data_IF_072015235029
#
_entry.id   IF_072015235029
#
_cell.length_a   1.000
_cell.length_b   1.000
_cell.length_c   1.000
_cell.angle_alpha   90.00
_cell.angle_beta   90.00
_cell.angle_gamma   90.00
#
_symmetry.space_group_name_H-M   'P 1'
#
loop_
_entity.id
_entity.type
_entity.pdbx_description
1 polymer ?
#
# COMPACT_ATOMS: atom_id res chain seq x y z
N UNK A 1 -32.88 -25.19 44.36
CA UNK A 1 -32.68 -23.75 43.91
C UNK A 1 -31.15 -23.71 43.13
N UNK A 2 -31.49 -23.90 42.07
CA UNK A 2 -30.13 -23.96 41.16
C UNK A 2 -29.91 -22.54 40.49
N UNK A 3 -28.21 -22.07 40.66
CA UNK A 3 -27.97 -20.66 40.07
C UNK A 3 -27.24 -21.13 38.67
N UNK A 4 -27.84 -20.97 37.48
CA UNK A 4 -27.24 -20.99 36.21
C UNK A 4 -26.38 -19.95 36.27
N UNK A 5 -25.09 -20.32 35.84
CA UNK A 5 -24.05 -19.22 34.95
C UNK A 5 -24.28 -18.50 33.94
N UNK A 6 -24.09 -16.91 33.75
CA UNK A 6 -24.55 -16.25 32.99
C UNK A 6 -24.06 -16.67 31.47
N UNK A 7 -24.63 -16.76 30.54
CA UNK A 7 -23.73 -16.59 29.43
C UNK A 7 -22.64 -15.84 28.84
N UNK A 8 -21.74 -16.48 28.32
CA UNK A 8 -20.52 -16.12 28.37
C UNK A 8 -20.73 -14.76 26.52
N UNK A 9 -20.65 -13.52 26.39
CA UNK A 9 -21.25 -13.05 25.91
C UNK A 9 -19.64 -12.51 24.93
N UNK A 10 -19.23 -13.63 24.08
CA UNK A 10 -18.21 -13.78 22.82
C UNK A 10 -18.95 -13.61 21.54
N UNK A 11 -20.33 -13.74 21.84
CA UNK A 11 -21.21 -14.21 20.25
C UNK A 11 -21.61 -12.60 20.39
N UNK A 12 -21.50 -11.33 21.36
CA UNK A 12 -21.62 -10.34 21.47
C UNK A 12 -21.18 -9.51 19.98
N UNK A 13 -20.15 -9.41 20.11
CA UNK A 13 -19.62 -8.29 18.83
C UNK A 13 -19.50 -8.92 17.46
N UNK A 14 -19.48 -9.90 16.99
CA UNK A 14 -19.30 -10.45 16.12
C UNK A 14 -20.72 -10.36 15.16
N UNK A 15 -21.84 -10.40 16.03
CA UNK A 15 -23.04 -9.72 15.63
C UNK A 15 -23.51 -8.65 15.55
N UNK A 16 -22.96 -7.81 16.31
CA UNK A 16 -23.04 -6.33 16.04
C UNK A 16 -22.08 -5.92 14.91
N UNK A 17 -21.48 -5.87 14.91
CA UNK A 17 -19.98 -5.74 13.67
C UNK A 17 -21.17 -5.98 11.83
N UNK A 18 -21.56 -7.49 12.01
CA UNK A 18 -22.26 -7.81 11.11
C UNK A 18 -23.98 -7.05 10.76
N UNK A 19 -24.30 -6.53 12.18
CA UNK A 19 -25.43 -5.56 11.47
C UNK A 19 -25.10 -4.32 11.56
N UNK A 20 -23.85 -3.62 11.95
CA UNK A 20 -23.25 -2.10 11.59
C UNK A 20 -22.72 -2.18 10.00
N UNK A 21 -22.31 -3.12 9.59
CA UNK A 21 -21.74 -3.76 8.25
C UNK A 21 -23.02 -3.84 7.24
N UNK A 22 -24.22 -3.85 7.52
CA UNK A 22 -25.31 -4.74 6.53
C UNK A 22 -26.01 -2.95 6.50
N UNK A 23 -25.83 -2.22 7.28
CA UNK A 23 -26.67 -0.58 6.68
C UNK A 23 -25.94 -0.21 5.18
N UNK A 24 -27.25 0.36 4.70
CA UNK A 24 -26.79 0.84 3.39
C UNK A 24 -26.17 2.20 3.08
N UNK A 25 -25.96 2.94 4.28
CA UNK A 25 -24.58 3.84 4.43
C UNK A 25 -23.61 3.33 5.02
N UNK A 26 -23.51 1.97 5.56
CA UNK A 26 -21.97 1.11 6.08
C UNK A 26 -21.40 1.51 4.67
N UNK A 27 -20.15 2.41 4.94
CA UNK A 27 -18.68 2.46 4.34
C UNK A 27 -18.09 0.92 4.33
N UNK A 28 -18.78 0.63 2.78
CA UNK A 28 -17.78 -0.61 2.32
C UNK A 28 -16.59 -1.13 3.36
N UNK A 29 -16.42 -2.24 3.61
CA UNK A 29 -15.07 -3.02 4.20
C UNK A 29 -13.74 -2.12 3.67
N UNK A 30 -12.95 -1.59 4.49
CA UNK A 30 -11.55 -0.67 3.53
C UNK A 30 -11.23 -2.08 2.92
N UNK A 31 -10.94 -1.30 1.19
CA UNK A 31 -10.10 -2.56 0.86
C UNK A 31 -8.70 -3.08 1.16
N UNK A 32 -8.41 -3.98 0.79
CA UNK A 32 -7.23 -4.85 1.79
C UNK A 32 -6.30 -4.01 1.79
N UNK A 33 -6.03 -3.29 3.34
CA UNK A 33 -4.60 -3.36 4.02
C UNK A 33 -3.98 -2.49 3.35
N UNK A 34 -4.57 -0.95 2.65
CA UNK A 34 -3.45 -0.44 1.75
C UNK A 34 -2.17 0.07 1.99
N UNK A 35 -1.51 -0.46 1.10
CA UNK A 35 0.34 -0.82 1.21
C UNK A 35 0.58 0.80 1.99
N UNK A 36 1.13 0.50 3.71
CA UNK A 36 1.20 1.75 3.90
C UNK A 36 2.60 2.49 4.16
N UNK A 37 3.53 2.07 3.02
CA UNK A 37 5.25 1.94 3.40
C UNK A 37 5.16 3.79 2.68
N UNK A 38 5.46 4.50 3.63
CA UNK A 38 5.93 6.30 2.99
C UNK A 38 4.28 6.92 3.16
N UNK A 39 5.00 8.27 3.18
CA UNK A 39 3.94 9.24 3.29
C UNK A 39 2.67 9.57 1.84
N UNK A 40 1.53 9.59 1.79
CA UNK A 40 0.78 9.64 1.37
C UNK A 40 1.37 10.58 0.66
N UNK A 41 1.20 10.91 -0.78
CA UNK A 41 1.32 12.12 -1.69
C UNK A 41 0.05 12.17 -3.27
N UNK A 42 -1.28 13.05 -2.83
CA UNK A 42 -2.22 12.01 -3.95
C UNK A 42 -2.73 10.74 -4.17
N UNK A 43 -2.54 10.39 -5.15
CA UNK A 43 -2.48 8.56 -6.06
C UNK A 43 -0.71 7.78 -5.82
N UNK A 44 0.28 9.03 -5.23
CA UNK A 44 1.41 7.95 -5.34
C UNK A 44 2.05 8.15 -3.58
N UNK A 45 3.32 7.49 -3.41
CA UNK A 45 3.74 7.04 -1.88
C UNK A 45 5.10 8.25 -1.90
N UNK A 46 5.01 8.59 -0.82
CA UNK A 46 6.81 9.15 -0.88
C UNK A 46 7.45 8.26 -0.61
N UNK A 47 8.73 7.87 -0.84
CA UNK A 47 9.80 6.59 -0.34
C UNK A 47 11.10 7.64 -0.19
N UNK A 48 11.84 7.37 1.14
CA UNK A 48 13.37 8.04 1.18
C UNK A 48 14.29 6.50 0.64
N UNK A 49 14.92 6.95 -0.34
CA UNK A 49 15.91 5.92 -0.78
C UNK A 49 17.25 6.93 -0.94
N UNK A 50 18.07 6.00 -0.35
CA UNK A 50 19.43 6.62 -0.36
C UNK A 50 20.27 5.89 -1.61
N UNK A 51 20.87 6.09 -2.29
CA UNK A 51 21.49 5.76 -3.77
C UNK A 51 22.73 6.16 -4.34
N UNK A 52 23.66 5.28 -4.06
CA UNK A 52 25.36 5.57 -4.67
C UNK A 52 25.20 7.17 -5.58
N UNK A 53 25.88 7.97 -5.15
CA UNK A 53 26.43 9.09 -6.04
C UNK A 53 27.01 8.69 -7.37
N UNK A 54 27.63 7.52 -7.53
CA UNK A 54 27.65 7.81 -9.18
C UNK A 54 26.58 7.05 -9.74
N UNK A 55 25.88 5.76 -9.48
CA UNK A 55 24.96 5.83 -9.78
C UNK A 55 23.27 6.79 -10.42
N UNK A 56 23.67 7.60 -9.08
CA UNK A 56 22.51 8.80 -9.42
C UNK A 56 23.31 10.04 -10.62
N UNK A 57 24.66 10.20 -10.71
CA UNK A 57 25.05 10.87 -11.71
C UNK A 57 24.56 10.11 -13.31
N UNK A 58 24.41 8.88 -13.20
CA UNK A 58 24.25 8.20 -14.83
C UNK A 58 22.80 8.39 -15.08
N UNK A 59 21.88 8.45 -13.64
CA UNK A 59 20.70 9.02 -14.08
C UNK A 59 20.31 10.20 -14.68
N UNK A 60 20.55 10.72 -13.95
CA UNK A 60 20.89 12.29 -14.36
C UNK A 60 20.74 12.89 -16.09
N UNK A 61 22.36 11.88 -16.34
CA UNK A 61 22.86 11.88 -17.93
C UNK A 61 21.79 11.35 -18.53
N UNK A 62 20.95 10.13 -18.05
CA UNK A 62 20.15 9.55 -18.99
C UNK A 62 18.64 10.31 -19.02
N UNK A 63 18.56 10.97 -17.80
CA UNK A 63 16.91 12.23 -17.56
C UNK A 63 17.53 13.55 -18.54
N UNK A 64 18.27 13.84 -18.74
CA UNK A 64 18.87 15.44 -19.55
C UNK A 64 19.11 14.65 -20.64
N UNK A 65 19.49 13.61 -21.76
CA UNK A 65 19.52 13.21 -22.96
C UNK A 65 17.95 12.31 -22.95
N UNK A 66 16.96 11.79 -22.31
CA UNK A 66 15.63 11.93 -22.58
C UNK A 66 14.82 13.02 -22.37
N UNK A 67 15.06 14.16 -22.06
CA UNK A 67 14.57 15.41 -21.92
C UNK A 67 13.40 14.86 -20.81
N UNK A 68 13.46 13.65 -20.09
CA UNK A 68 12.66 13.54 -18.46
C UNK A 68 13.10 13.98 -17.19
N UNK A 69 12.27 14.20 -16.39
CA UNK A 69 12.82 14.24 -14.95
C UNK A 69 13.22 13.46 -14.63
N UNK A 70 14.10 13.56 -13.73
CA UNK A 70 15.23 12.21 -12.92
C UNK A 70 14.07 11.40 -12.08
N UNK A 71 13.35 11.80 -11.72
CA UNK A 71 12.10 10.79 -10.96
C UNK A 71 11.01 9.91 -12.27
N UNK A 72 11.02 10.38 -13.27
CA UNK A 72 10.13 9.45 -14.35
C UNK A 72 11.25 8.28 -14.42
N UNK A 73 12.45 8.65 -15.22
CA UNK A 73 13.81 7.74 -15.55
C UNK A 73 13.88 6.84 -14.02
N UNK A 74 13.85 6.85 -13.28
CA UNK A 74 13.93 6.08 -11.58
C UNK A 74 12.20 4.80 -11.70
N UNK A 75 11.25 5.92 -11.88
CA UNK A 75 10.09 5.15 -12.01
C UNK A 75 9.71 3.93 -13.46
N UNK A 76 10.42 4.62 -14.01
CA UNK A 76 10.05 3.47 -15.63
C UNK A 76 11.48 2.43 -15.40
N UNK A 77 12.51 2.60 -14.63
CA UNK A 77 13.39 1.96 -14.52
C UNK A 77 12.80 0.26 -13.71
N UNK A 78 12.45 0.58 -12.73
CA UNK A 78 11.77 -0.26 -11.43
C UNK A 78 10.55 -0.93 -12.65
N UNK A 79 9.67 0.33 -13.28
CA UNK A 79 8.52 -0.98 -13.87
C UNK A 79 8.64 -1.55 -15.01
N UNK A 80 9.84 -1.39 -15.54
CA UNK A 80 10.18 -2.44 -16.42
C UNK A 80 11.00 -3.63 -15.82
N UNK A 81 12.02 -3.49 -14.36
CA UNK A 81 12.58 -4.43 -13.74
C UNK A 81 11.21 -5.12 -13.43
N UNK A 82 10.27 -4.70 -13.07
CA UNK A 82 9.14 -5.40 -12.77
C UNK A 82 8.09 -5.85 -13.57
N UNK A 83 8.12 -6.07 -14.92
CA UNK A 83 7.68 -6.68 -15.89
C UNK A 83 8.50 -7.02 -16.60
N UNK A 84 9.39 -6.75 -17.36
CA UNK A 84 10.80 -7.75 -17.66
C UNK A 84 11.25 -8.90 -17.24
N UNK A 85 10.94 -9.27 -16.01
CA UNK A 85 10.81 -10.75 -15.70
C UNK A 85 12.32 -10.94 -15.18
N UNK A 86 13.31 -9.98 -14.80
CA UNK A 86 14.25 -9.94 -14.19
C UNK A 86 14.38 -10.43 -12.81
N UNK A 87 13.20 -10.64 -12.46
CA UNK A 87 12.73 -11.15 -10.87
C UNK A 87 12.05 -12.36 -10.57
N UNK A 88 11.55 -12.79 -11.98
CA UNK A 88 11.00 -13.96 -11.94
C UNK A 88 11.80 -15.08 -11.72
N UNK A 89 11.79 -15.69 -10.75
CA UNK A 89 12.51 -16.67 -10.37
C UNK A 89 11.79 -18.07 -10.08
#
# INVERSE_FOLDING_TARGET
MSIQRKPKTATATAAQDAFIQGAPDASKAEPAAAYEKGIPKGHKRQITLTIAPELLRKVDEVAKRTGQARAAVINMAIFRALEGDIFQS
#
